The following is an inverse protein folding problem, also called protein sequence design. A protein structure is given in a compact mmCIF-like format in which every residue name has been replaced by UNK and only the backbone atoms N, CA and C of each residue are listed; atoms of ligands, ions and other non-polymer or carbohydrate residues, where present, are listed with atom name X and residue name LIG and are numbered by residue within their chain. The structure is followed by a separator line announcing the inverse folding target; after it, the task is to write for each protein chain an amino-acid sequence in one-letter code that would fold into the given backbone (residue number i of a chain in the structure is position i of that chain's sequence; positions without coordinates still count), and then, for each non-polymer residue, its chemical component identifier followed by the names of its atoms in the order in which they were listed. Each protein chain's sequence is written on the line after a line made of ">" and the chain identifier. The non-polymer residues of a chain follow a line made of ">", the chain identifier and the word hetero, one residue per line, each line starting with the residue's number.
data_IF_958560236012
#
_entry.id   IF_958560236012
#
_cell.length_a   1.000
_cell.length_b   1.000
_cell.length_c   1.000
_cell.angle_alpha   90.00
_cell.angle_beta   90.00
_cell.angle_gamma   90.00
#
_symmetry.space_group_name_H-M   'P 1'
#
loop_
_entity.id
_entity.type
_entity.pdbx_description
1 polymer ?
#
# COMPACT_ATOMS: atom_id res chain seq x y z
N UNK A 1 12.99 8.23 8.69
CA UNK A 1 14.40 9.47 9.30
C UNK A 1 15.18 9.13 9.86
N UNK A 2 15.95 9.40 10.49
CA UNK A 2 17.26 8.42 11.04
C UNK A 2 17.22 9.14 12.69
N UNK A 3 17.43 10.82 12.44
CA UNK A 3 17.63 11.98 13.36
C UNK A 3 16.40 12.90 13.33
N UNK A 4 15.60 13.01 14.33
CA UNK A 4 14.90 13.80 14.53
C UNK A 4 15.33 14.88 15.63
N UNK A 5 15.41 16.42 15.79
CA UNK A 5 15.36 17.33 16.28
C UNK A 5 14.13 17.87 17.14
N UNK A 6 13.43 18.07 17.41
CA UNK A 6 12.09 18.55 18.14
C UNK A 6 12.72 19.97 18.96
N UNK A 7 12.38 20.58 18.34
CA UNK A 7 12.67 22.48 19.28
C UNK A 7 10.97 23.26 19.38
N UNK A 8 10.95 24.42 20.20
CA UNK A 8 9.66 25.21 20.21
C UNK A 8 9.53 25.40 19.06
N UNK A 9 10.18 25.88 18.14
CA UNK A 9 10.05 26.59 16.73
C UNK A 9 9.80 26.01 15.47
N UNK A 10 10.38 24.78 15.71
CA UNK A 10 10.27 23.96 13.98
C UNK A 10 10.80 22.06 14.69
N UNK A 11 10.76 21.60 13.52
CA UNK A 11 11.26 20.34 13.75
C UNK A 11 12.16 19.67 12.83
N UNK A 12 13.35 19.75 12.93
CA UNK A 12 14.83 19.28 12.12
C UNK A 12 14.97 17.81 12.22
N UNK A 13 15.07 17.49 10.22
CA UNK A 13 15.23 15.97 10.55
C UNK A 13 16.18 15.81 8.98
N UNK A 14 16.86 14.50 9.12
CA UNK A 14 17.57 13.96 8.62
C UNK A 14 17.83 12.48 8.59
N UNK A 15 18.35 12.41 7.14
CA UNK A 15 18.13 10.99 6.91
C UNK A 15 18.98 10.24 7.35
N UNK A 16 20.52 10.88 7.47
CA UNK A 16 21.30 10.74 8.38
C UNK A 16 21.93 10.20 9.52
N UNK A 17 22.49 9.53 10.04
CA UNK A 17 22.77 9.00 11.24
C UNK A 17 24.04 10.24 12.03
N UNK A 18 24.04 11.03 12.46
CA UNK A 18 25.01 11.78 12.80
C UNK A 18 25.79 11.56 14.57
N UNK A 19 24.89 10.56 15.06
CA UNK A 19 25.72 10.10 16.42
C UNK A 19 25.66 11.21 17.51
N UNK A 20 25.63 12.24 17.65
CA UNK A 20 25.48 13.56 18.26
C UNK A 20 25.10 14.74 18.12
N UNK A 21 24.04 15.50 19.05
CA UNK A 21 23.24 16.76 19.06
C UNK A 21 24.57 17.85 18.37
N UNK A 22 25.83 17.78 18.38
CA UNK A 22 26.07 18.75 17.99
C UNK A 22 26.54 18.85 16.63
N UNK A 23 26.88 17.74 16.30
CA UNK A 23 27.00 17.48 14.63
C UNK A 23 26.06 17.48 13.70
N UNK A 24 24.51 16.96 14.67
CA UNK A 24 23.60 17.29 13.92
C UNK A 24 23.53 18.66 13.49
N UNK A 25 23.64 19.23 14.69
CA UNK A 25 22.93 21.08 14.35
C UNK A 25 24.17 21.77 13.46
N UNK A 26 25.03 21.22 13.62
CA UNK A 26 26.46 21.94 12.50
C UNK A 26 26.20 21.51 11.27
N UNK A 27 25.59 19.59 10.95
CA UNK A 27 25.10 19.90 9.48
C UNK A 27 23.74 20.44 9.26
N UNK A 28 22.72 20.62 9.75
CA UNK A 28 21.26 21.33 9.74
C UNK A 28 21.74 22.66 9.17
N UNK A 29 22.76 23.47 9.82
CA UNK A 29 23.04 24.68 9.90
C UNK A 29 24.41 24.90 8.40
N UNK A 30 24.72 24.02 7.62
CA UNK A 30 25.62 24.09 6.67
C UNK A 30 24.36 24.65 5.23
N UNK A 31 25.04 25.53 4.55
CA UNK A 31 23.88 26.12 3.83
C UNK A 31 24.12 24.88 2.54
N UNK A 32 25.27 24.45 2.16
CA UNK A 32 25.36 23.54 1.72
C UNK A 32 24.46 21.72 1.28
N UNK A 33 23.24 21.42 1.14
CA UNK A 33 22.90 20.21 1.03
C UNK A 33 23.73 19.28 -0.08
N UNK A 34 23.79 18.51 0.18
CA UNK A 34 25.01 17.25 -0.89
C UNK A 34 22.96 17.07 -1.31
N UNK A 35 23.57 16.79 -3.19
CA UNK A 35 22.17 16.50 -3.96
C UNK A 35 21.16 14.98 -2.93
N UNK A 36 22.05 14.27 -2.24
CA UNK A 36 21.21 13.37 -1.72
C UNK A 36 20.89 13.50 -0.52
N UNK A 37 21.26 14.52 -0.03
CA UNK A 37 20.94 15.21 2.09
C UNK A 37 19.54 15.30 1.64
N UNK A 38 18.63 14.49 2.44
CA UNK A 38 17.09 14.73 2.56
C UNK A 38 17.08 15.18 4.01
N UNK A 39 17.40 16.57 4.43
CA UNK A 39 17.54 17.51 5.51
C UNK A 39 15.83 18.72 5.36
N UNK A 40 15.19 18.52 6.42
CA UNK A 40 14.64 19.15 6.74
C UNK A 40 14.10 19.99 7.78
N UNK A 41 13.66 21.47 7.51
CA UNK A 41 13.41 22.30 8.80
C UNK A 41 12.39 22.60 8.78
N UNK A 42 11.21 22.30 9.16
CA UNK A 42 9.81 22.14 8.92
C UNK A 42 9.55 23.10 10.43
N UNK A 43 8.67 24.68 10.02
CA UNK A 43 8.01 25.37 11.09
C UNK A 43 6.79 24.96 11.54
N UNK A 44 6.26 24.68 12.15
CA UNK A 44 4.73 24.19 13.13
C UNK A 44 4.31 24.74 11.88
N UNK A 45 4.35 25.97 11.67
CA UNK A 45 3.00 26.64 11.37
C UNK A 45 2.71 26.56 9.88
N UNK A 46 3.84 25.76 9.20
CA UNK A 46 3.97 25.11 7.45
C UNK A 46 3.38 23.56 7.97
N UNK A 47 3.07 23.09 8.67
CA UNK A 47 2.16 22.02 9.08
C UNK A 47 0.61 22.08 8.47
N UNK A 48 0.56 21.63 7.21
CA UNK A 48 -1.03 21.19 6.91
C UNK A 48 -1.52 20.50 7.63
N UNK A 49 -0.87 19.06 8.38
CA UNK A 49 -1.72 17.78 8.17
C UNK A 49 -0.90 16.91 8.41
N UNK A 50 -1.22 15.84 9.86
CA UNK A 50 -0.84 14.90 10.01
C UNK A 50 -1.01 13.70 10.32
N UNK A 51 -1.11 12.90 10.25
CA UNK A 51 -1.32 11.49 9.99
C UNK A 51 -0.73 9.93 11.17
N UNK A 52 -1.35 10.19 12.19
CA UNK A 52 -0.61 9.06 13.17
C UNK A 52 -1.02 7.71 12.77
N UNK A 53 0.39 6.82 12.39
CA UNK A 53 0.02 4.82 12.93
C UNK A 53 0.63 4.86 13.71
N UNK A 54 -0.18 4.55 14.69
CA UNK A 54 -0.33 4.03 16.19
C UNK A 54 0.68 2.64 16.45
N UNK A 55 0.24 1.98 15.21
CA UNK A 55 1.09 0.38 15.00
C UNK A 55 2.16 0.24 14.96
N UNK A 56 2.70 1.72 13.98
CA UNK A 56 3.90 1.36 13.67
C UNK A 56 4.83 2.55 14.17
N UNK A 57 4.22 3.24 15.30
CA UNK A 57 4.91 4.16 16.00
C UNK A 57 5.33 5.39 15.56
N UNK A 58 4.65 5.68 14.42
CA UNK A 58 4.96 6.53 13.12
C UNK A 58 4.03 7.53 12.97
N UNK A 59 5.13 8.93 13.23
CA UNK A 59 3.81 10.16 12.44
C UNK A 59 4.15 10.76 10.81
N UNK A 60 2.92 10.71 10.00
CA UNK A 60 3.75 11.46 8.62
C UNK A 60 2.99 12.63 8.72
N UNK A 61 3.93 13.70 8.85
CA UNK A 61 3.72 15.08 8.72
C UNK A 61 3.33 15.48 7.03
N UNK A 62 2.80 16.48 6.68
CA UNK A 62 3.00 17.11 5.48
C UNK A 62 2.73 18.58 6.00
N UNK A 63 4.02 19.52 5.05
CA UNK A 63 3.82 20.51 5.09
C UNK A 63 4.53 21.42 3.90
N UNK A 64 4.14 22.70 3.80
CA UNK A 64 4.95 23.49 2.85
C UNK A 64 6.20 23.91 2.80
N UNK A 65 6.82 23.64 2.17
CA UNK A 65 7.98 24.38 2.03
C UNK A 65 8.47 24.73 0.33
N UNK A 66 8.94 25.99 0.52
CA UNK A 66 8.78 26.59 -1.22
C UNK A 66 7.94 26.60 -2.13
N UNK A 67 6.49 26.69 -1.45
CA UNK A 67 4.99 26.89 -2.08
C UNK A 67 5.24 25.25 -2.74
N UNK A 68 5.63 24.35 -2.33
CA UNK A 68 5.63 22.65 -2.86
C UNK A 68 4.92 21.94 -1.52
N UNK A 69 3.78 21.68 -1.36
CA UNK A 69 3.48 20.37 -0.69
C UNK A 69 4.59 19.17 -0.43
N UNK A 70 5.10 19.13 0.77
CA UNK A 70 5.95 18.06 0.66
C UNK A 70 5.56 17.23 1.96
N UNK A 71 6.11 15.59 2.20
CA UNK A 71 5.51 14.81 3.52
C UNK A 71 7.31 14.18 3.99
N UNK A 72 6.76 13.99 5.20
CA UNK A 72 8.21 13.42 5.51
C UNK A 72 7.36 12.33 6.82
N UNK A 73 8.16 11.42 7.10
CA UNK A 73 7.89 10.00 8.17
C UNK A 73 8.18 10.40 9.04
N UNK A 74 7.81 10.18 10.41
CA UNK A 74 8.95 10.36 11.92
C UNK A 74 8.52 8.84 12.88
N UNK A 75 9.49 7.91 12.42
CA UNK A 75 9.72 6.93 13.58
C UNK A 75 10.25 7.02 14.54
N UNK A 76 9.23 6.56 15.50
CA UNK A 76 9.47 6.86 16.94
C UNK A 76 10.18 5.49 17.30
N UNK A 77 10.51 5.58 18.77
CA UNK A 77 11.11 4.18 19.37
C UNK A 77 9.68 3.49 20.48
N UNK A 78 9.50 4.48 21.14
CA UNK A 78 8.69 3.62 22.10
C UNK A 78 6.90 4.48 21.61
N UNK A 79 6.46 4.34 22.56
CA UNK A 79 4.99 5.07 22.85
C UNK A 79 4.75 5.91 23.57
N UNK A 80 5.35 5.85 24.45
CA UNK A 80 5.81 7.31 25.36
C UNK A 80 6.27 8.41 24.48
N UNK A 81 7.40 8.09 23.59
CA UNK A 81 8.31 9.02 22.45
C UNK A 81 7.04 9.56 21.85
N UNK A 82 6.38 8.19 21.18
CA UNK A 82 5.15 8.82 20.31
C UNK A 82 4.50 9.96 20.74
N UNK A 83 3.78 8.95 21.77
CA UNK A 83 2.69 10.06 22.26
C UNK A 83 2.93 11.04 23.11
N UNK A 84 4.31 11.68 23.36
CA UNK A 84 4.90 13.08 23.80
C UNK A 84 4.74 13.66 22.71
N UNK A 85 5.53 13.36 21.55
CA UNK A 85 5.78 14.21 20.56
C UNK A 85 4.36 14.40 19.53
N UNK A 86 3.71 13.59 19.08
CA UNK A 86 2.10 13.80 18.70
C UNK A 86 1.91 15.04 19.63
N UNK A 87 1.66 15.02 21.11
CA UNK A 87 0.93 16.10 21.71
C UNK A 87 1.70 17.02 21.70
N UNK A 88 3.03 17.31 21.42
CA UNK A 88 3.99 18.36 21.05
C UNK A 88 3.76 19.17 19.94
N UNK A 89 3.42 18.40 18.66
CA UNK A 89 3.03 18.72 17.90
C UNK A 89 1.70 19.14 17.54
N UNK A 90 0.93 18.92 18.37
CA UNK A 90 -0.18 19.43 18.37
C UNK A 90 -0.48 20.59 19.04
N UNK A 91 0.00 20.50 20.19
CA UNK A 91 0.13 22.16 20.66
C UNK A 91 0.45 23.03 20.75
N UNK A 92 1.53 22.94 19.29
CA UNK A 92 1.95 23.85 18.51
C UNK A 92 1.55 24.46 17.28
N UNK A 93 0.41 23.19 16.48
CA UNK A 93 -0.10 23.89 15.34
C UNK A 93 -1.83 23.34 15.69
N UNK A 94 -2.57 24.76 14.60
CA UNK A 94 -4.05 24.54 14.66
C UNK A 94 -4.27 23.29 14.08
N UNK A 95 -3.60 22.00 14.06
CA UNK A 95 -4.62 21.05 13.61
C UNK A 95 -5.62 20.33 13.92
N UNK A 96 -7.09 20.35 13.60
CA UNK A 96 -7.73 19.36 14.37
C UNK A 96 -8.13 17.89 13.72
N UNK A 97 -8.80 17.17 14.70
CA UNK A 97 -9.02 15.70 14.78
C UNK A 97 -10.13 15.70 13.64
N UNK A 98 -10.10 14.98 12.49
CA UNK A 98 -10.55 14.59 11.59
C UNK A 98 -10.40 13.07 10.89
N UNK A 99 -11.75 12.45 11.20
CA UNK A 99 -12.02 11.28 10.74
C UNK A 99 -12.31 10.94 9.38
N UNK A 100 -11.18 10.66 8.80
CA UNK A 100 -11.37 9.84 7.69
C UNK A 100 -11.78 8.13 6.96
N UNK A 101 -12.77 8.23 6.57
CA UNK A 101 -12.95 6.60 6.04
C UNK A 101 -12.01 6.84 4.57
N UNK A 102 -11.14 5.54 4.64
CA UNK A 102 -10.53 5.83 3.37
C UNK A 102 -10.62 4.25 3.33
N UNK A 103 -10.62 3.68 1.52
CA UNK A 103 -10.79 2.55 1.12
C UNK A 103 -9.39 2.31 0.71
N UNK A 104 -8.91 1.27 1.72
CA UNK A 104 -7.45 0.06 1.37
C UNK A 104 -7.32 -0.83 0.35
N UNK A 105 -6.63 -0.10 -1.13
CA UNK A 105 -6.78 -0.81 -2.28
C UNK A 105 -6.37 -2.26 -1.90
N UNK A 106 -5.05 -2.60 -0.50
CA UNK A 106 -4.69 -4.10 -0.85
C UNK A 106 -5.77 -4.72 0.29
N UNK A 107 -7.19 -4.63 0.68
CA UNK A 107 -7.78 -4.79 1.11
C UNK A 107 -8.32 -6.21 0.24
N UNK A 108 -8.89 -5.12 -0.67
CA UNK A 108 -9.63 -6.15 -2.32
C UNK A 108 -8.59 -6.69 -3.37
N UNK A 109 -7.23 -6.32 -3.12
CA UNK A 109 -6.91 -6.53 -4.71
C UNK A 109 -6.07 -8.21 -4.64
N UNK A 110 -6.29 -8.95 -3.19
CA UNK A 110 -6.21 -10.54 -3.30
C UNK A 110 -7.21 -11.10 -4.16
N UNK A 111 -8.43 -10.49 -4.04
CA UNK A 111 -9.53 -11.51 -4.04
C UNK A 111 -9.88 -11.00 -5.38
N UNK A 112 -9.69 -9.70 -6.26
CA UNK A 112 -9.32 -9.30 -7.32
C UNK A 112 -8.68 -10.34 -8.59
N UNK A 113 -7.30 -10.62 -7.82
CA UNK A 113 -6.35 -11.19 -8.46
C UNK A 113 -6.68 -13.09 -8.66
N UNK A 114 -7.67 -13.47 -7.92
CA UNK A 114 -8.31 -14.76 -7.56
C UNK A 114 -9.09 -14.25 -8.90
N UNK A 115 -10.07 -13.29 -8.81
CA UNK A 115 -11.13 -13.18 -9.97
C UNK A 115 -10.14 -13.19 -11.81
N UNK A 116 -9.46 -12.85 -11.42
CA UNK A 116 -8.44 -12.75 -12.66
C UNK A 116 -8.19 -14.04 -12.99
N UNK A 117 -7.38 -14.71 -11.96
CA UNK A 117 -7.06 -16.08 -12.18
C UNK A 117 -8.04 -17.17 -12.68
N UNK A 118 -9.00 -17.42 -12.35
CA UNK A 118 -10.19 -17.49 -12.55
C UNK A 118 -10.52 -17.75 -14.22
N UNK A 119 -10.69 -16.65 -14.82
CA UNK A 119 -10.93 -16.00 -15.94
C UNK A 119 -9.38 -16.15 -17.02
N UNK A 120 -8.54 -15.79 -16.26
CA UNK A 120 -7.07 -17.14 -17.49
C UNK A 120 -7.44 -18.50 -17.33
N UNK A 121 -7.96 -18.79 -16.59
CA UNK A 121 -7.88 -20.17 -16.28
C UNK A 121 -8.94 -20.97 -17.19
N UNK A 122 -9.80 -20.38 -16.86
CA UNK A 122 -11.31 -20.26 -17.89
C UNK A 122 -11.21 -20.04 -19.35
N UNK A 123 -10.58 -19.28 -19.80
CA UNK A 123 -10.17 -19.26 -21.38
C UNK A 123 -9.36 -20.25 -21.75
N UNK A 124 -7.81 -20.41 -21.12
CA UNK A 124 -6.76 -21.66 -21.67
C UNK A 124 -8.17 -22.91 -21.82
N UNK A 125 -8.96 -23.02 -20.79
CA UNK A 125 -9.45 -24.83 -20.40
C UNK A 125 -10.85 -24.54 -21.53
N UNK A 126 -11.13 -23.49 -21.61
CA UNK A 126 -12.23 -23.65 -23.04
C UNK A 126 -11.38 -23.79 -24.08
N UNK A 127 -10.02 -22.91 -24.53
CA UNK A 127 -9.89 -22.84 -26.28
C UNK A 127 -8.76 -24.65 -26.03
N UNK A 128 -8.36 -25.24 -24.82
CA UNK A 128 -8.24 -26.64 -24.90
C UNK A 128 -9.29 -27.72 -25.41
N UNK A 129 -10.31 -27.12 -25.01
CA UNK A 129 -11.79 -28.19 -24.76
C UNK A 129 -12.31 -27.44 -26.05
N UNK A 130 -12.41 -26.42 -27.07
CA UNK A 130 -12.08 -26.25 -28.59
C UNK A 130 -11.47 -27.06 -28.94
N UNK A 131 -10.43 -27.12 -28.81
CA UNK A 131 -9.42 -27.78 -29.80
C UNK A 131 -9.56 -29.30 -30.14
N UNK A 132 -10.32 -29.77 -28.46
CA UNK A 132 -10.30 -31.37 -28.71
C UNK A 132 -11.09 -31.73 -29.34
N UNK A 133 -12.45 -30.56 -29.18
CA UNK A 133 -13.55 -30.65 -30.08
C UNK A 133 -13.16 -30.76 -31.91
N UNK A 134 -12.01 -29.79 -32.03
CA UNK A 134 -11.82 -29.43 -33.44
C UNK A 134 -11.20 -30.75 -33.70
N UNK A 135 -10.95 -31.80 -33.19
CA UNK A 135 -9.99 -33.33 -33.75
C UNK A 135 -8.39 -33.18 -33.06
N UNK A 136 -8.14 -32.06 -32.33
CA UNK A 136 -6.61 -31.22 -32.12
C UNK A 136 -6.12 -32.09 -30.86
N UNK A 137 -5.21 -32.69 -31.32
CA UNK A 137 -4.42 -33.42 -29.90
C UNK A 137 -3.80 -32.48 -28.99
N UNK A 138 -3.91 -32.30 -27.81
CA UNK A 138 -3.24 -31.21 -26.87
C UNK A 138 -2.29 -31.57 -26.42
N UNK A 139 -0.87 -31.86 -27.06
CA UNK A 139 0.50 -31.79 -26.14
C UNK A 139 0.16 -31.61 -24.88
N UNK A 140 0.52 -32.46 -24.09
CA UNK A 140 1.05 -32.28 -22.34
C UNK A 140 2.56 -32.16 -22.82
N UNK A 141 3.18 -31.66 -23.35
CA UNK A 141 4.37 -31.24 -23.11
C UNK A 141 4.85 -30.81 -21.92
N UNK A 142 6.01 -31.21 -21.33
CA UNK A 142 6.34 -29.87 -20.08
C UNK A 142 6.23 -30.22 -18.50
N UNK A 143 7.63 -29.93 -18.17
CA UNK A 143 7.78 -30.93 -16.72
C UNK A 143 7.39 -30.29 -15.37
N UNK A 144 7.15 -29.51 -14.73
CA UNK A 144 6.93 -28.83 -13.62
C UNK A 144 5.28 -28.39 -13.72
N UNK A 145 4.91 -27.84 -15.13
CA UNK A 145 3.41 -27.59 -15.06
C UNK A 145 2.30 -28.87 -15.62
N UNK A 146 3.20 -30.05 -15.48
CA UNK A 146 2.59 -31.26 -16.19
C UNK A 146 0.97 -31.38 -15.41
N UNK A 147 1.26 -31.30 -14.22
CA UNK A 147 0.02 -31.29 -13.29
C UNK A 147 -1.46 -30.87 -13.73
N UNK A 148 -1.15 -29.53 -13.28
CA UNK A 148 -2.62 -28.29 -13.71
C UNK A 148 -2.87 -28.49 -15.14
N UNK A 149 -2.15 -28.74 -16.79
CA UNK A 149 -2.45 -29.16 -17.58
C UNK A 149 -3.08 -30.13 -17.73
N UNK A 150 -2.78 -31.37 -16.47
CA UNK A 150 -4.01 -32.87 -17.07
C UNK A 150 -4.83 -32.49 -16.59
N UNK A 151 -5.40 -31.66 -15.27
CA UNK A 151 -6.83 -31.22 -14.57
C UNK A 151 -7.39 -30.34 -16.01
N UNK A 152 -6.53 -29.65 -16.36
CA UNK A 152 -7.61 -28.59 -17.15
C UNK A 152 -7.75 -29.67 -18.37
N UNK A 153 -6.89 -30.26 -18.73
CA UNK A 153 -7.51 -31.37 -20.15
C UNK A 153 -8.82 -31.99 -19.28
N UNK A 154 -8.11 -32.77 -18.10
CA UNK A 154 -9.55 -33.66 -17.96
C UNK A 154 -10.55 -33.17 -18.08
N UNK A 155 -10.92 -31.79 -17.13
CA UNK A 155 -11.70 -30.92 -17.36
C UNK A 155 -12.44 -30.53 -18.84
N UNK A 156 -11.69 -29.99 -19.75
CA UNK A 156 -12.20 -29.69 -20.95
C UNK A 156 -12.59 -31.12 -21.87
N UNK A 157 -11.87 -32.36 -21.81
CA UNK A 157 -12.94 -33.75 -22.34
C UNK A 157 -14.08 -33.95 -21.66
N UNK A 158 -14.36 -34.01 -20.33
CA UNK A 158 -15.57 -34.33 -19.96
C UNK A 158 -16.69 -32.64 -19.95
N UNK A 159 -16.56 -32.03 -20.42
CA UNK A 159 -17.46 -31.15 -20.11
C UNK A 159 -17.58 -30.54 -21.87
N UNK A 160 -16.66 -30.86 -22.30
CA UNK A 160 -16.46 -29.84 -23.53
C UNK A 160 -16.91 -28.17 -23.32
N UNK A 161 -16.67 -27.44 -24.70
CA UNK A 161 -16.59 -26.20 -24.65
C UNK A 161 -17.31 -25.26 -24.39
N UNK A 162 -19.00 -25.48 -23.88
CA UNK A 162 -19.73 -24.86 -24.06
C UNK A 162 -19.98 -25.04 -22.83
N UNK A 163 -19.98 -26.59 -21.82
CA UNK A 163 -20.02 -26.38 -20.17
C UNK A 163 -18.81 -25.70 -19.62
N UNK A 164 -17.61 -25.76 -20.16
CA UNK A 164 -16.61 -25.04 -19.51
C UNK A 164 -16.84 -23.66 -19.27
N UNK A 165 -17.38 -23.36 -21.01
CA UNK A 165 -17.83 -21.78 -20.15
C UNK A 165 -18.97 -21.06 -19.46
N UNK A 166 -19.81 -22.19 -19.24
CA UNK A 166 -20.86 -22.18 -18.61
C UNK A 166 -19.74 -22.41 -16.83
N UNK A 167 -19.34 -23.14 -16.57
CA UNK A 167 -18.36 -23.47 -15.15
C UNK A 167 -17.86 -21.97 -15.17
N UNK A 168 -16.87 -21.92 -15.74
CA UNK A 168 -15.92 -20.72 -15.71
C UNK A 168 -16.64 -19.37 -15.53
N UNK A 169 -17.85 -19.38 -16.11
CA UNK A 169 -18.67 -18.01 -15.93
C UNK A 169 -19.20 -17.85 -14.83
N UNK A 170 -19.50 -19.36 -13.74
CA UNK A 170 -20.10 -19.04 -12.81
C UNK A 170 -19.19 -18.76 -11.81
N UNK A 171 -18.30 -19.75 -11.37
CA UNK A 171 -17.04 -19.38 -10.92
C UNK A 171 -17.11 -17.77 -10.98
N UNK A 172 -16.61 -16.98 -11.59
CA UNK A 172 -16.43 -15.67 -11.77
C UNK A 172 -17.29 -14.99 -11.55
N UNK A 173 -18.27 -15.38 -11.64
CA UNK A 173 -19.70 -14.38 -11.18
C UNK A 173 -19.42 -13.89 -9.64
N UNK A 174 -19.06 -15.98 -8.68
CA UNK A 174 -19.12 -15.64 -7.41
C UNK A 174 -17.89 -15.27 -6.44
N UNK A 175 -16.68 -15.15 -7.84
CA UNK A 175 -15.41 -14.52 -6.93
C UNK A 175 -16.10 -12.94 -7.33
N UNK A 176 -16.52 -12.55 -8.44
CA UNK A 176 -16.54 -11.18 -8.52
C UNK A 176 -17.13 -10.37 -7.52
N UNK A 177 -18.28 -11.38 -6.76
CA UNK A 177 -19.60 -10.73 -5.98
C UNK A 177 -18.58 -11.20 -4.98
N UNK A 178 -17.61 -11.90 -4.41
CA UNK A 178 -16.72 -11.83 -3.55
C UNK A 178 -16.01 -10.86 -3.09
N UNK A 179 -15.56 -10.18 -4.46
CA UNK A 179 -14.49 -8.83 -4.33
C UNK A 179 -15.26 -7.69 -3.91
N UNK A 180 -16.36 -7.61 -4.53
CA UNK A 180 -17.25 -6.69 -4.24
C UNK A 180 -17.23 -6.66 -3.16
N UNK A 181 -17.97 -7.72 -2.30
CA UNK A 181 -18.56 -7.62 -0.21
C UNK A 181 -17.20 -7.31 -0.05
N UNK A 182 -16.10 -7.52 -0.46
CA UNK A 182 -14.99 -7.37 0.57
C UNK A 182 -14.57 -5.91 0.62
N UNK A 183 -14.46 -5.54 -1.01
CA UNK A 183 -14.27 -3.95 -1.71
C UNK A 183 -15.24 -3.05 -0.34
N UNK A 184 -16.20 -3.41 -0.61
CA UNK A 184 -17.94 -2.46 0.40
C UNK A 184 -17.22 -2.91 1.99
N UNK A 185 -16.54 -3.82 2.77
CA UNK A 185 -16.33 -4.01 3.91
C UNK A 185 -14.63 -3.70 4.38
N UNK A 186 -13.79 -3.34 3.56
CA UNK A 186 -12.89 -2.28 3.12
C UNK A 186 -12.52 -0.85 4.00
N UNK A 187 -13.96 -0.21 4.03
CA UNK A 187 -14.07 1.02 5.39
C UNK A 187 -13.06 1.25 6.30
N UNK A 188 -11.51 1.07 6.19
CA UNK A 188 -11.34 1.96 7.47
C UNK A 188 -11.22 3.16 7.67
N UNK A 189 -11.45 3.67 9.17
CA UNK A 189 -11.13 5.20 9.97
C UNK A 189 -10.49 5.44 10.15
N UNK A 190 -9.55 6.29 9.80
CA UNK A 190 -8.58 6.57 9.65
C UNK A 190 -8.36 7.80 10.50
N UNK A 191 -7.81 8.07 11.62
CA UNK A 191 -7.41 9.47 12.18
C UNK A 191 -6.55 10.63 11.71
N UNK A 192 -6.93 11.66 10.95
CA UNK A 192 -6.34 12.77 10.32
C UNK A 192 -5.67 13.90 11.20
N UNK A 193 -5.57 14.52 11.42
CA UNK A 193 -4.90 16.10 11.86
C UNK A 193 -4.84 17.17 10.95
N UNK A 194 -5.75 17.89 10.49
CA UNK A 194 -5.73 18.86 9.32
C UNK A 194 -6.20 20.14 10.04
N UNK A 195 -5.57 21.07 9.14
CA UNK A 195 -6.40 22.21 9.14
C UNK A 195 -7.80 22.84 8.57
#
# INVERSE_FOLDING_TARGET
>A
MKNVLITNKCIKISDEDYKTKEFFLEKMNQKEKRLLDTRFSILYSSITKMIPFENDLGLQLFFIENEKQKKTYLELTSIDEYSEVQDFILSKTNLFKKEKTVRGIKSWIKQASYTLLAMIIGGITYFMAKSLEEGNTVNISGGRRRGVKKILLYIAENLGSINVLILFFIITIGLSYWTYSVSKNSKKIITIYST
#
